data_IF_750330057429
#
_entry.id   IF_750330057429
#
_cell.length_a   1.000
_cell.length_b   1.000
_cell.length_c   1.000
_cell.angle_alpha   90.00
_cell.angle_beta   90.00
_cell.angle_gamma   90.00
#
_symmetry.space_group_name_H-M   'P 1'
#
loop_
_entity.id
_entity.type
_entity.pdbx_description
1 polymer ?
#
# COMPACT_ATOMS: atom_id res chain seq x y z
N UNK A 1 36.80 6.09 11.34
CA UNK A 1 36.05 6.02 9.93
C UNK A 1 34.98 5.97 10.64
N UNK A 2 33.98 6.95 10.49
CA UNK A 2 32.65 7.17 10.78
C UNK A 2 31.93 7.06 9.85
N UNK A 3 31.26 5.48 10.05
CA UNK A 3 30.09 4.94 9.41
C UNK A 3 29.07 5.93 9.56
N UNK A 4 28.40 6.83 8.64
CA UNK A 4 26.69 7.42 8.10
C UNK A 4 26.25 5.63 7.95
N UNK A 5 25.52 5.47 9.10
CA UNK A 5 24.56 4.64 8.67
C UNK A 5 23.28 5.38 8.81
N UNK A 6 23.19 5.08 6.97
CA UNK A 6 21.52 5.92 6.65
C UNK A 6 20.86 5.37 6.90
N UNK A 7 19.79 6.11 7.66
CA UNK A 7 18.48 5.38 7.98
C UNK A 7 17.57 4.39 6.94
N UNK A 8 17.68 3.36 7.56
CA UNK A 8 17.82 1.98 7.62
C UNK A 8 15.79 1.99 7.20
N UNK A 9 15.00 2.69 6.33
CA UNK A 9 13.68 2.60 6.47
C UNK A 9 13.29 1.26 6.77
N UNK A 10 12.50 1.23 8.23
CA UNK A 10 12.53 0.18 8.90
C UNK A 10 10.94 -0.35 8.70
N UNK A 11 11.09 -0.27 6.92
CA UNK A 11 9.53 -0.69 6.17
C UNK A 11 10.59 -1.59 4.73
N UNK A 12 11.64 -1.72 4.92
CA UNK A 12 12.17 -2.98 3.65
C UNK A 12 11.73 -4.26 3.71
N UNK A 13 11.02 -4.51 4.69
CA UNK A 13 10.46 -6.10 4.68
C UNK A 13 8.84 -6.59 4.87
N UNK A 14 8.01 -5.46 4.57
CA UNK A 14 6.59 -5.55 4.90
C UNK A 14 5.64 -5.82 3.80
N UNK A 15 6.20 -4.85 2.76
CA UNK A 15 5.88 -5.12 1.49
C UNK A 15 6.66 -5.48 0.41
N UNK A 16 6.70 -6.84 -0.29
CA UNK A 16 7.85 -7.50 -0.89
C UNK A 16 7.80 -7.85 -2.41
N UNK A 17 6.56 -6.71 -2.68
CA UNK A 17 6.40 -6.56 -4.11
C UNK A 17 4.98 -5.33 -4.89
N UNK A 18 4.42 -5.39 -5.80
CA UNK A 18 3.19 -5.16 -5.77
C UNK A 18 2.00 -5.96 -5.36
N UNK A 19 1.40 -5.61 -4.70
CA UNK A 19 0.06 -5.89 -4.41
C UNK A 19 -1.14 -5.41 -4.92
N UNK A 20 -2.40 -6.09 -5.38
CA UNK A 20 -3.80 -5.49 -5.69
C UNK A 20 -4.30 -6.39 -4.88
N UNK A 21 -5.81 -6.06 -4.90
CA UNK A 21 -7.11 -6.36 -4.20
C UNK A 21 -7.92 -7.43 -4.63
N UNK A 22 -7.24 -8.29 -5.87
CA UNK A 22 -7.68 -9.62 -6.36
C UNK A 22 -6.66 -10.26 -6.85
N UNK A 23 -6.38 -11.55 -7.01
CA UNK A 23 -5.55 -12.83 -7.92
C UNK A 23 -5.92 -12.66 -9.32
N UNK A 24 -7.43 -12.07 -9.95
CA UNK A 24 -7.80 -11.58 -10.91
C UNK A 24 -7.41 -10.45 -12.11
N UNK A 25 -6.76 -9.05 -10.48
CA UNK A 25 -6.20 -8.55 -10.66
C UNK A 25 -4.70 -8.66 -11.11
N UNK A 26 -4.32 -9.40 -10.28
CA UNK A 26 -2.86 -9.76 -10.83
C UNK A 26 -2.85 -10.57 -11.95
N UNK A 27 -3.96 -11.35 -12.57
CA UNK A 27 -3.55 -12.01 -13.51
C UNK A 27 -3.90 -11.37 -14.88
N UNK A 28 -4.57 -10.16 -14.97
CA UNK A 28 -4.95 -9.16 -15.72
C UNK A 28 -3.71 -8.40 -15.84
N UNK A 29 -2.45 -7.55 -14.59
CA UNK A 29 -1.39 -7.09 -14.78
C UNK A 29 -0.37 -7.67 -15.17
N UNK A 30 -0.72 -9.20 -15.26
CA UNK A 30 0.32 -10.45 -16.23
C UNK A 30 0.65 -9.85 -17.79
N UNK A 31 -1.16 -9.44 -17.95
CA UNK A 31 -1.45 -9.27 -19.33
C UNK A 31 -1.32 -8.12 -19.93
N UNK A 32 -1.77 -7.03 -19.44
CA UNK A 32 -2.22 -5.77 -20.43
C UNK A 32 -1.40 -4.80 -19.48
N UNK A 33 -0.36 -5.08 -18.41
CA UNK A 33 0.41 -4.09 -17.06
C UNK A 33 -0.36 -3.75 -16.40
N UNK A 34 0.26 -3.29 -15.11
CA UNK A 34 -0.21 -2.80 -13.96
C UNK A 34 -0.53 -1.27 -14.37
N UNK A 35 0.40 -0.40 -14.97
CA UNK A 35 -0.55 1.20 -15.34
C UNK A 35 -2.09 0.79 -15.99
N UNK A 36 -2.04 -0.35 -17.09
CA UNK A 36 -3.40 -0.19 -17.56
C UNK A 36 -4.45 -0.41 -16.16
N UNK A 37 -3.74 -0.79 -15.16
CA UNK A 37 -4.55 -1.15 -13.91
C UNK A 37 -5.06 0.03 -13.22
N UNK A 38 -3.69 0.33 -12.77
CA UNK A 38 -4.62 1.63 -12.48
C UNK A 38 -5.44 2.95 -12.76
N UNK A 39 -5.11 2.92 -14.13
CA UNK A 39 -5.79 3.73 -15.24
C UNK A 39 -6.99 3.37 -15.26
N UNK A 40 -7.51 2.29 -15.22
CA UNK A 40 -8.97 1.98 -14.82
C UNK A 40 -9.63 2.02 -13.64
N UNK A 41 -8.73 3.01 -12.43
CA UNK A 41 -9.09 3.03 -11.07
C UNK A 41 -8.65 1.84 -10.16
N UNK A 42 -7.87 0.84 -10.50
CA UNK A 42 -7.72 0.28 -9.15
C UNK A 42 -6.37 0.52 -8.72
N UNK A 43 -6.46 0.64 -7.40
CA UNK A 43 -5.69 0.65 -6.15
C UNK A 43 -4.39 -0.33 -6.35
N UNK A 44 -2.88 0.06 -6.46
CA UNK A 44 -1.89 -1.04 -6.43
C UNK A 44 -1.03 -0.11 -4.79
N UNK A 45 -0.97 -1.48 -4.03
CA UNK A 45 -0.14 -1.43 -2.69
C UNK A 45 1.82 -2.16 -3.49
N UNK A 46 2.64 -0.91 -2.70
CA UNK A 46 3.79 -1.60 -2.92
C UNK A 46 4.65 -0.89 -1.82
N UNK A 47 5.65 -1.02 -1.58
CA UNK A 47 6.63 -0.42 -0.44
C UNK A 47 6.92 1.21 -0.48
N UNK A 48 6.20 1.53 -1.71
CA UNK A 48 6.34 2.99 -1.46
C UNK A 48 4.99 3.79 -1.06
N UNK A 49 3.94 2.39 -0.82
CA UNK A 49 2.73 3.09 -0.75
C UNK A 49 1.35 2.96 -1.47
N UNK A 50 0.12 3.69 -1.98
CA UNK A 50 -1.09 3.35 -2.53
C UNK A 50 -0.91 3.89 -3.47
N UNK A 51 -1.07 3.62 -4.53
CA UNK A 51 -1.35 4.46 -6.19
C UNK A 51 -2.54 3.94 -6.70
N UNK A 52 -3.48 4.89 -7.01
CA UNK A 52 -4.79 4.60 -8.24
C UNK A 52 -3.97 6.00 -8.70
N UNK A 53 -5.44 6.08 -9.57
CA UNK A 53 -5.08 6.86 -11.33
C UNK A 53 -5.22 8.18 -11.02
N UNK A 54 -5.67 8.85 -9.55
CA UNK A 54 -6.15 9.75 -9.25
C UNK A 54 -5.89 10.06 -7.46
N UNK A 55 -5.15 8.95 -6.99
CA UNK A 55 -4.94 8.77 -5.81
C UNK A 55 -3.68 8.36 -5.60
N UNK A 56 -2.75 8.83 -4.63
CA UNK A 56 -1.64 8.41 -4.19
C UNK A 56 -1.42 8.35 -2.47
N UNK A 57 -1.20 7.18 -2.03
CA UNK A 57 -0.49 7.42 -0.49
C UNK A 57 0.87 7.22 -0.68
N UNK A 58 1.79 8.46 -0.15
CA UNK A 58 3.24 7.70 0.31
C UNK A 58 3.38 7.24 1.89
N UNK A 59 4.06 6.51 1.95
CA UNK A 59 4.01 5.63 3.50
C UNK A 59 5.72 6.93 4.01
N UNK A 60 5.54 7.47 4.93
CA UNK A 60 6.47 8.48 5.99
C UNK A 60 7.24 8.01 7.03
N UNK A 61 6.37 6.72 7.50
CA UNK A 61 6.81 6.52 8.75
C UNK A 61 5.97 4.89 8.97
N UNK A 62 6.53 3.47 9.23
CA UNK A 62 6.62 2.56 9.10
C UNK A 62 7.21 2.12 10.65
N UNK A 63 6.57 1.13 11.43
CA UNK A 63 6.85 0.74 12.56
C UNK A 63 6.33 -0.49 12.84
N UNK A 64 7.32 -1.74 13.03
CA UNK A 64 7.22 -3.11 13.18
C UNK A 64 6.41 -3.59 14.55
N UNK A 65 5.53 -4.21 14.54
CA UNK A 65 5.38 -4.67 15.54
C UNK A 65 5.88 -5.70 16.52
N UNK A 66 6.14 -5.82 17.69
CA UNK A 66 6.78 -6.76 18.55
C UNK A 66 6.29 -8.13 18.50
N UNK A 67 5.64 -8.41 18.29
CA UNK A 67 4.64 -9.81 18.99
C UNK A 67 3.34 -10.08 18.44
N UNK A 68 3.47 -9.27 16.86
CA UNK A 68 2.61 -9.49 15.64
C UNK A 68 2.95 -9.82 14.11
N UNK A 69 2.47 -10.27 13.38
CA UNK A 69 3.23 -10.17 11.91
C UNK A 69 2.82 -8.60 11.62
N UNK A 70 2.66 -7.88 12.16
CA UNK A 70 1.80 -6.23 11.72
C UNK A 70 2.95 -5.16 11.93
N UNK A 71 2.39 -4.07 11.25
CA UNK A 71 2.87 -2.96 10.51
C UNK A 71 2.16 -1.06 10.86
N UNK A 72 2.86 -0.84 12.04
CA UNK A 72 1.55 0.62 12.02
C UNK A 72 2.25 1.87 10.88
N UNK A 73 1.57 2.13 10.00
CA UNK A 73 1.87 2.95 9.29
C UNK A 73 1.53 3.98 8.89
N UNK A 74 2.09 5.56 9.05
CA UNK A 74 1.33 6.89 8.42
C UNK A 74 1.78 6.74 7.54
N UNK A 75 0.81 7.21 6.67
CA UNK A 75 1.03 7.36 5.37
C UNK A 75 0.28 9.18 4.79
N UNK A 76 0.78 9.98 3.99
CA UNK A 76 0.68 11.08 3.47
C UNK A 76 -0.16 10.69 1.96
N UNK A 77 -1.83 11.02 2.08
CA UNK A 77 -2.30 10.64 1.17
C UNK A 77 -2.78 11.51 0.34
N UNK A 78 -2.84 12.10 -1.23
CA UNK A 78 -3.40 12.68 -1.80
C UNK A 78 -4.32 12.56 -2.98
N UNK A 79 -5.38 13.02 -3.02
CA UNK A 79 -6.80 13.05 -4.13
C UNK A 79 -6.64 14.66 -4.82
N UNK A 80 -7.12 14.96 -5.84
CA UNK A 80 -7.28 16.13 -6.93
C UNK A 80 -8.09 17.08 -5.87
N UNK A 81 -7.00 17.99 -5.50
CA UNK A 81 -7.12 19.47 -4.32
C UNK A 81 -7.06 19.17 -3.15
N UNK A 82 -6.63 17.71 -2.55
CA UNK A 82 -6.85 17.59 -1.25
C UNK A 82 -5.84 16.25 -0.83
N UNK A 83 -5.05 16.80 0.36
CA UNK A 83 -3.71 16.28 1.08
C UNK A 83 -4.30 15.89 2.64
N UNK A 84 -4.26 14.70 3.04
CA UNK A 84 -4.65 14.71 4.53
C UNK A 84 -3.73 13.18 4.86
N UNK A 85 -3.78 13.06 6.26
CA UNK A 85 -2.74 12.14 6.51
C UNK A 85 -3.49 10.55 7.02
N UNK A 86 -2.99 9.49 6.35
CA UNK A 86 -3.74 8.12 7.09
C UNK A 86 -2.88 7.69 8.15
N UNK A 87 -3.54 6.66 8.84
CA UNK A 87 -2.83 5.86 9.93
C UNK A 87 -3.13 4.73 9.32
N UNK A 88 -2.53 3.62 8.99
CA UNK A 88 -2.88 2.41 8.84
C UNK A 88 -2.38 1.16 9.64
N UNK A 89 -2.86 -0.13 9.89
CA UNK A 89 -2.27 -1.22 10.33
C UNK A 89 -2.44 -2.45 8.72
N UNK A 90 -0.74 -2.18 8.76
CA UNK A 90 -0.90 -3.92 7.97
C UNK A 90 -0.18 -4.90 8.43
N UNK A 91 -1.05 -5.60 8.18
CA UNK A 91 -0.76 -7.45 8.45
C UNK A 91 -0.30 -8.44 7.55
N UNK A 92 0.38 -9.00 7.71
CA UNK A 92 0.44 -10.30 7.24
C UNK A 92 -0.11 -11.46 7.77
N UNK A 93 -1.02 -11.74 6.69
CA UNK A 93 -2.32 -13.07 6.75
C UNK A 93 -1.12 -14.08 6.24
N UNK A 94 -0.65 -14.11 5.43
CA UNK A 94 0.29 -15.31 5.02
C UNK A 94 1.34 -14.74 4.11
N UNK A 95 2.02 -15.52 3.16
CA UNK A 95 2.88 -14.89 2.55
C UNK A 95 2.64 -14.13 1.20
N UNK A 96 1.24 -14.68 0.79
CA UNK A 96 1.40 -13.90 -0.61
C UNK A 96 -0.08 -12.83 -0.04
N UNK A 97 0.11 -12.59 1.21
CA UNK A 97 -1.60 -11.61 1.60
C UNK A 97 -1.26 -11.10 2.97
N UNK A 98 -1.54 -9.52 2.11
CA UNK A 98 -1.49 -8.43 3.70
C UNK A 98 -2.73 -7.81 3.81
N UNK A 99 -3.43 -7.91 4.90
CA UNK A 99 -4.88 -7.05 5.28
C UNK A 99 -4.29 -5.69 5.58
N UNK A 100 -5.09 -4.27 4.68
CA UNK A 100 -4.70 -3.35 5.38
C UNK A 100 -5.94 -2.85 6.30
N UNK A 101 -5.83 -1.75 7.46
CA UNK A 101 -7.05 -1.56 7.94
C UNK A 101 -6.64 0.09 8.35
N UNK A 102 -7.39 0.96 7.33
CA UNK A 102 -7.23 1.86 7.49
C UNK A 102 -7.96 2.58 9.01
N UNK A 103 -7.09 4.07 9.68
CA UNK A 103 -7.70 4.55 10.74
C UNK A 103 -8.19 6.47 10.11
N UNK A 104 -9.30 6.28 9.28
CA UNK A 104 -9.30 7.57 9.19
C UNK A 104 -10.83 7.60 9.26
N UNK A 105 -11.29 8.77 10.31
CA UNK A 105 -12.33 9.54 10.65
C UNK A 105 -13.74 9.40 9.26
N UNK A 106 -14.65 8.69 9.45
CA UNK A 106 -15.43 8.13 8.39
C UNK A 106 -16.56 10.09 8.32
N UNK A 107 -15.70 10.69 6.81
CA UNK A 107 -16.29 11.56 6.36
C UNK A 107 -18.31 10.84 6.13
N UNK A 108 -18.99 11.52 6.84
CA UNK A 108 -20.26 11.81 6.31
C UNK A 108 -20.26 11.96 4.87
N UNK A 109 -20.78 10.57 4.46
CA UNK A 109 -21.59 10.76 2.75
C UNK A 109 -20.33 11.32 1.74
N UNK A 110 -19.13 10.28 1.68
CA UNK A 110 -18.60 10.31 0.34
C UNK A 110 -18.27 9.00 0.26
N UNK A 111 -18.34 8.06 -1.08
CA UNK A 111 -17.50 6.72 -1.47
C UNK A 111 -16.21 7.41 -1.73
N UNK A 112 -15.43 7.79 -0.62
CA UNK A 112 -14.21 7.47 0.18
C UNK A 112 -13.35 6.48 -0.60
N UNK A 113 -12.33 6.51 -1.05
CA UNK A 113 -11.92 5.20 -1.78
C UNK A 113 -11.04 5.07 -0.43
N UNK A 114 -11.50 3.87 0.39
CA UNK A 114 -11.09 3.11 1.69
C UNK A 114 -10.06 2.33 1.37
N UNK A 115 -8.43 2.60 1.78
CA UNK A 115 -7.32 1.89 2.00
C UNK A 115 -7.50 0.52 2.65
N UNK A 116 -8.49 0.43 3.54
CA UNK A 116 -8.71 -1.08 4.18
C UNK A 116 -9.38 -2.17 3.11
N UNK A 117 -8.78 -3.29 3.49
CA UNK A 117 -9.12 -4.35 2.56
C UNK A 117 -7.68 -5.32 2.89
N UNK A 118 -7.95 -6.96 1.64
CA UNK A 118 -7.18 -7.42 1.78
C UNK A 118 -6.22 -7.57 0.36
N UNK A 119 -4.83 -7.76 0.27
CA UNK A 119 -3.96 -7.37 -0.95
C UNK A 119 -3.33 -8.41 -1.07
N UNK A 120 -3.24 -8.65 -2.20
CA UNK A 120 -2.57 -10.43 -2.76
C UNK A 120 -1.49 -9.90 -3.89
N UNK A 121 0.34 -10.69 -3.41
CA UNK A 121 1.16 -10.55 -3.63
C UNK A 121 1.27 -10.64 -5.52
N UNK A 122 1.12 -9.91 -6.19
CA UNK A 122 1.19 -10.50 -8.12
C UNK A 122 2.66 -10.40 -8.08
N UNK A 123 2.82 -12.25 -8.25
CA UNK A 123 4.28 -12.44 -8.44
C UNK A 123 4.55 -12.32 -9.95
N UNK A 124 5.90 -11.47 -10.43
CA UNK A 124 6.11 -11.61 -11.59
C UNK A 124 5.08 -10.30 -12.23
N UNK A 125 4.79 -9.27 -11.45
CA UNK A 125 4.42 -7.85 -11.91
C UNK A 125 5.72 -7.33 -11.01
N UNK A 126 6.11 -6.17 -11.73
CA UNK A 126 7.31 -4.90 -11.66
C UNK A 126 6.13 -3.68 -10.83
N UNK A 127 6.84 -3.14 -10.27
CA UNK A 127 6.81 -1.28 -10.27
C UNK A 127 6.68 -0.98 -11.83
N UNK A 128 6.09 -0.11 -12.26
CA UNK A 128 6.55 1.49 -12.89
C UNK A 128 7.66 1.69 -12.72
#
# INVERSE_FOLDING_TARGET
MLFASSPAFAGEDFIEGVYLQSEDLCAQARKDSLQTLIDAGNIMLSSRGLQGVEYNCEFVQVTKAKTAPSWAVTAICQEPGYVFPDVLSVTRVNQTQVDLVSVRPAEDEGESVSNSGSYYLCDGVALP
#
